data_IF_885042297099
#
_entry.id   IF_885042297099
#
_cell.length_a   1.000
_cell.length_b   1.000
_cell.length_c   1.000
_cell.angle_alpha   90.00
_cell.angle_beta   90.00
_cell.angle_gamma   90.00
#
_symmetry.space_group_name_H-M   'P 1'
#
loop_
_entity.id
_entity.type
_entity.pdbx_description
1 polymer ?
#
# COMPACT_ATOMS: atom_id res chain seq x y z
N UNK A 1 5.89 -1.73 -17.19
CA UNK A 1 6.11 -0.24 -16.24
C UNK A 1 6.69 -0.31 -14.97
N UNK A 2 6.94 0.64 -15.02
CA UNK A 2 8.12 1.15 -13.76
C UNK A 2 7.69 -0.18 -11.92
N UNK A 3 6.08 0.12 -11.71
CA UNK A 3 5.41 -0.86 -10.85
C UNK A 3 6.22 -2.13 -11.36
N UNK A 4 5.85 -3.07 -12.02
CA UNK A 4 5.99 -4.12 -13.27
C UNK A 4 7.41 -4.68 -12.86
N UNK A 5 8.31 -3.82 -13.38
CA UNK A 5 10.04 -4.11 -12.91
C UNK A 5 10.36 -4.32 -11.06
N UNK A 6 9.59 -3.66 -10.36
CA UNK A 6 9.71 -3.96 -9.01
C UNK A 6 9.30 -4.98 -8.68
N UNK A 7 8.15 -5.29 -9.56
CA UNK A 7 7.09 -6.48 -8.49
C UNK A 7 7.58 -8.05 -9.05
N UNK A 8 8.41 -7.38 -10.39
CA UNK A 8 8.74 -9.09 -10.95
C UNK A 8 10.18 -9.59 -10.18
N UNK A 9 10.48 -8.58 -9.51
CA UNK A 9 12.24 -8.88 -8.39
C UNK A 9 11.52 -9.30 -7.29
N UNK A 10 10.59 -9.32 -6.57
CA UNK A 10 10.01 -10.29 -5.24
C UNK A 10 10.47 -11.76 -5.81
N UNK A 11 10.72 -12.26 -4.42
CA UNK A 11 10.72 -13.81 -4.39
C UNK A 11 9.54 -14.31 -4.52
N UNK A 12 9.60 -15.63 -4.42
CA UNK A 12 8.40 -16.60 -4.84
C UNK A 12 7.00 -16.32 -3.30
N UNK A 13 8.15 -16.41 -2.13
CA UNK A 13 7.08 -16.23 -0.90
C UNK A 13 6.87 -14.63 -0.24
N UNK A 14 7.55 -13.91 -1.06
CA UNK A 14 7.08 -12.55 -0.73
C UNK A 14 6.42 -11.50 -2.21
N UNK A 15 5.03 -12.23 -2.94
CA UNK A 15 4.82 -11.80 -4.24
C UNK A 15 4.05 -10.59 -4.18
N UNK A 16 4.20 -9.45 -5.03
CA UNK A 16 4.13 -8.55 -5.10
C UNK A 16 2.58 -8.14 -5.94
N UNK A 17 1.47 -8.67 -5.45
CA UNK A 17 0.26 -8.53 -7.08
C UNK A 17 -0.33 -6.54 -6.58
N UNK A 18 -1.09 -6.30 -7.81
CA UNK A 18 -1.57 -5.15 -7.90
C UNK A 18 -3.29 -5.59 -8.34
N UNK A 19 -4.19 -5.34 -7.68
CA UNK A 19 -5.77 -5.19 -7.67
C UNK A 19 -5.84 -3.92 -7.90
N UNK A 20 -5.89 -3.58 -9.34
CA UNK A 20 -6.84 -1.82 -9.55
C UNK A 20 -8.11 -1.76 -8.72
N UNK A 21 -8.52 -0.88 -8.33
CA UNK A 21 -10.00 -0.97 -8.13
C UNK A 21 -10.30 0.54 -8.95
N UNK A 22 -11.55 0.15 -9.70
CA UNK A 22 -12.52 1.04 -10.47
C UNK A 22 -12.83 2.65 -9.60
N UNK A 23 -11.80 3.58 -10.37
CA UNK A 23 -12.14 4.86 -9.62
C UNK A 23 -13.82 5.05 -9.67
N UNK A 24 -14.43 6.13 -8.88
CA UNK A 24 -15.42 6.81 -9.05
C UNK A 24 -15.40 8.26 -10.09
N UNK A 25 -15.92 7.65 -11.47
CA UNK A 25 -15.86 9.22 -12.25
C UNK A 25 -16.29 10.30 -11.40
N UNK A 26 -15.71 11.61 -11.68
CA UNK A 26 -16.23 12.84 -10.79
C UNK A 26 -17.47 13.35 -11.56
N UNK A 27 -18.33 13.54 -10.84
CA UNK A 27 -19.39 14.20 -11.34
C UNK A 27 -20.13 15.07 -10.52
N UNK A 28 -21.55 15.56 -10.69
CA UNK A 28 -22.67 15.66 -9.18
C UNK A 28 -21.98 15.51 -7.68
N UNK A 29 -21.18 14.14 -7.91
CA UNK A 29 -21.39 13.39 -6.86
C UNK A 29 -19.88 14.33 -5.64
N UNK A 30 -20.03 14.66 -4.81
CA UNK A 30 -19.21 14.96 -2.88
C UNK A 30 -18.09 14.42 -3.18
N UNK A 31 -16.90 14.42 -2.72
CA UNK A 31 -15.70 13.79 -2.34
C UNK A 31 -16.33 12.53 -1.34
N UNK A 32 -16.93 13.04 -0.53
CA UNK A 32 -17.65 11.84 0.48
C UNK A 32 -18.52 10.47 -0.21
N UNK A 33 -19.17 11.08 -0.72
CA UNK A 33 -19.89 10.07 -2.16
C UNK A 33 -19.02 9.00 -3.19
N UNK A 34 -17.81 9.76 -3.77
CA UNK A 34 -17.15 8.89 -4.17
C UNK A 34 -16.46 7.94 -3.38
N UNK A 35 -15.70 8.53 -2.43
CA UNK A 35 -14.98 7.69 -1.14
C UNK A 35 -15.90 6.50 -0.87
N UNK A 36 -17.33 6.72 -0.40
CA UNK A 36 -18.03 6.15 -0.30
C UNK A 36 -18.42 4.68 -1.38
N UNK A 37 -18.50 4.73 -2.37
CA UNK A 37 -18.77 3.99 -3.87
C UNK A 37 -17.19 3.40 -3.87
N UNK A 38 -16.01 4.10 -3.78
CA UNK A 38 -15.31 3.32 -3.68
C UNK A 38 -14.73 2.30 -2.58
N UNK A 39 -14.68 2.89 -1.53
CA UNK A 39 -15.10 1.76 -0.50
C UNK A 39 -15.44 0.79 -0.82
N UNK A 40 -16.67 0.55 -1.28
CA UNK A 40 -17.70 -0.50 -1.18
C UNK A 40 -16.65 -1.54 -2.08
N UNK A 41 -15.85 -0.72 -3.30
CA UNK A 41 -15.09 -2.03 -4.07
C UNK A 41 -13.88 -2.74 -3.70
N UNK A 42 -13.12 -1.23 -2.82
CA UNK A 42 -11.96 -2.00 -1.68
C UNK A 42 -12.41 -3.18 -1.01
N UNK A 43 -13.82 -2.64 -0.32
CA UNK A 43 -14.35 -4.22 0.65
C UNK A 43 -14.20 -5.31 -0.16
N UNK A 44 -14.27 -5.47 -1.19
CA UNK A 44 -14.70 -6.29 -2.14
C UNK A 44 -13.23 -6.92 -2.68
N UNK A 45 -11.90 -6.29 -3.33
CA UNK A 45 -11.26 -6.72 -3.65
C UNK A 45 -10.47 -7.07 -2.99
N UNK A 46 -10.07 -6.31 -1.19
CA UNK A 46 -9.22 -7.17 -0.11
C UNK A 46 -9.55 -8.42 0.26
N UNK A 47 -8.81 -9.68 0.09
CA UNK A 47 -9.24 -10.89 0.71
C UNK A 47 -9.92 -10.76 2.39
N UNK A 48 -10.27 -11.83 2.88
CA UNK A 48 -11.11 -11.66 4.10
C UNK A 48 -9.37 -12.34 5.17
N UNK A 49 -8.91 -11.68 6.15
CA UNK A 49 -8.41 -12.38 7.05
C UNK A 49 -6.84 -11.92 6.75
N UNK A 50 -6.42 -11.03 6.01
CA UNK A 50 -5.23 -10.43 5.08
C UNK A 50 -5.10 -9.32 6.31
N UNK A 51 -3.76 -8.90 6.83
CA UNK A 51 -3.54 -7.55 7.39
C UNK A 51 -3.75 -6.17 6.45
N UNK A 52 -4.44 -5.34 6.98
CA UNK A 52 -4.91 -3.99 6.17
C UNK A 52 -3.94 -3.17 6.68
N UNK A 53 -3.12 -2.42 5.63
CA UNK A 53 -2.08 -1.59 5.79
C UNK A 53 -2.64 -0.41 4.90
N UNK A 54 -3.36 0.85 5.14
CA UNK A 54 -3.91 2.08 4.82
C UNK A 54 -2.70 2.92 4.57
N UNK A 55 -2.08 3.47 2.89
CA UNK A 55 -1.79 4.71 2.93
C UNK A 55 -2.66 5.79 3.17
N UNK A 56 -1.74 6.72 4.21
CA UNK A 56 -2.84 7.83 4.29
C UNK A 56 -1.38 9.07 4.79
N UNK A 57 -1.97 10.18 4.05
CA UNK A 57 -0.91 11.67 4.73
C UNK A 57 -0.64 11.66 6.30
N UNK A 58 -1.75 11.01 6.90
CA UNK A 58 -1.78 11.52 8.50
C UNK A 58 -1.09 9.96 8.95
N UNK A 59 -0.86 9.43 8.24
CA UNK A 59 -0.25 7.78 8.94
C UNK A 59 1.25 7.73 9.23
N UNK A 60 1.39 6.73 10.29
CA UNK A 60 2.78 6.09 10.86
C UNK A 60 3.92 6.79 9.95
N UNK A 61 5.00 8.03 9.81
CA UNK A 61 6.05 8.35 9.46
C UNK A 61 7.44 6.67 9.67
N UNK A 62 7.76 6.43 8.59
CA UNK A 62 9.01 5.51 8.32
C UNK A 62 10.07 5.60 8.23
N UNK A 63 10.94 5.43 8.65
CA UNK A 63 12.65 5.92 7.87
C UNK A 63 13.19 4.45 7.09
N UNK A 64 13.93 4.77 6.29
CA UNK A 64 13.98 3.66 5.24
C UNK A 64 14.55 2.42 5.87
N UNK A 65 15.05 2.03 7.23
CA UNK A 65 15.33 1.00 7.75
C UNK A 65 13.77 0.34 8.45
N UNK A 66 13.13 0.92 9.26
CA UNK A 66 11.89 0.56 9.52
C UNK A 66 11.02 -0.27 9.08
N UNK A 67 10.69 -0.16 7.26
CA UNK A 67 9.82 -1.00 6.51
C UNK A 67 10.41 -2.46 6.79
N UNK A 68 12.01 -2.35 6.90
CA UNK A 68 12.44 -3.70 6.90
C UNK A 68 12.29 -4.65 8.50
N UNK A 69 12.27 -3.94 9.13
CA UNK A 69 11.30 -4.60 10.62
C UNK A 69 9.84 -4.65 10.11
N UNK A 70 9.24 -3.91 9.85
CA UNK A 70 8.07 -4.11 9.57
C UNK A 70 7.11 -5.65 8.70
N UNK A 71 7.93 -5.56 7.58
CA UNK A 71 7.98 -6.48 6.84
C UNK A 71 8.19 -7.66 7.47
N UNK A 72 9.10 -7.98 8.34
CA UNK A 72 9.55 -9.16 8.61
C UNK A 72 8.31 -9.58 10.26
N UNK A 73 7.82 -8.31 10.89
CA UNK A 73 6.77 -8.60 11.28
C UNK A 73 5.54 -9.18 10.53
N UNK A 74 5.44 -8.46 9.81
CA UNK A 74 4.36 -9.08 8.65
C UNK A 74 4.66 -11.24 8.40
N UNK A 75 5.56 -11.03 7.71
CA UNK A 75 5.78 -12.32 7.64
C UNK A 75 5.65 -13.14 8.61
N UNK A 76 6.11 -12.63 10.02
CA UNK A 76 5.85 -13.74 11.17
C UNK A 76 4.39 -13.64 11.42
N UNK A 77 3.56 -13.09 11.60
CA UNK A 77 2.21 -12.53 11.16
C UNK A 77 1.52 -13.70 10.66
N UNK A 78 2.21 -14.31 9.21
CA UNK A 78 1.65 -15.43 8.78
C UNK A 78 0.25 -15.49 7.48
N UNK A 79 -0.06 -13.99 8.12
CA UNK A 79 -1.66 -13.35 7.19
C UNK A 79 -0.62 -12.92 5.93
N UNK A 80 -1.38 -12.44 4.75
CA UNK A 80 -1.23 -11.91 3.53
C UNK A 80 -1.68 -10.60 3.96
N UNK A 81 -0.51 -9.48 3.63
CA UNK A 81 -0.82 -7.85 3.51
C UNK A 81 -1.29 -7.11 2.79
N UNK A 82 -2.17 -6.51 2.86
CA UNK A 82 -3.05 -5.53 1.64
C UNK A 82 -2.97 -4.15 1.93
N UNK A 83 -1.93 -3.71 1.19
CA UNK A 83 -1.42 -2.24 1.00
C UNK A 83 -2.75 -1.49 0.18
N UNK A 84 -3.68 -0.79 0.93
CA UNK A 84 -4.81 -0.26 0.32
C UNK A 84 -4.45 1.20 -0.20
N UNK A 85 -4.48 2.24 -1.01
CA UNK A 85 -4.26 3.27 -1.33
C UNK A 85 -5.44 3.73 -1.99
N UNK A 86 -5.40 5.23 -1.62
CA UNK A 86 -7.06 5.77 -1.82
C UNK A 86 -7.00 6.33 -3.63
N UNK A 87 -8.27 6.86 -3.47
CA UNK A 87 -8.21 7.96 -5.14
C UNK A 87 -7.56 8.88 -4.54
N UNK A 88 -7.92 9.83 -5.59
CA UNK A 88 -7.51 11.77 -5.31
C UNK A 88 -8.60 12.01 -4.07
N UNK A 89 -9.01 11.56 -3.95
CA UNK A 89 -9.72 12.33 -2.55
C UNK A 89 -9.58 11.48 -1.61
N UNK A 90 -8.92 10.76 -1.55
CA UNK A 90 -8.55 9.89 -0.71
C UNK A 90 -9.19 8.38 -0.26
N UNK A 91 -9.31 7.70 0.82
CA UNK A 91 -9.80 6.76 1.72
C UNK A 91 -11.15 7.20 2.51
N UNK A 92 -12.42 6.17 2.28
CA UNK A 92 -13.39 6.49 3.29
C UNK A 92 -13.14 6.84 5.00
N UNK A 93 -14.01 6.74 5.29
CA UNK A 93 -13.52 6.83 7.04
C UNK A 93 -13.88 5.15 7.48
N UNK A 94 -15.14 4.29 7.10
CA UNK A 94 -15.33 3.29 7.36
C UNK A 94 -13.89 2.20 6.14
N UNK A 95 -12.93 2.40 5.80
CA UNK A 95 -11.67 1.90 5.55
C UNK A 95 -10.82 1.86 6.25
N UNK A 96 -10.91 3.29 6.65
CA UNK A 96 -9.24 3.80 7.50
C UNK A 96 -9.72 2.74 8.95
N UNK A 97 -10.84 2.58 9.27
CA UNK A 97 -11.49 2.36 10.63
C UNK A 97 -11.02 0.27 10.98
N UNK A 98 -10.89 0.05 9.67
CA UNK A 98 -10.72 -1.13 9.13
C UNK A 98 -9.34 -1.62 8.88
N UNK A 99 -8.53 -0.49 9.22
CA UNK A 99 -7.07 -1.02 9.00
C UNK A 99 -6.17 -1.09 10.57
N UNK A 100 -5.45 -2.49 10.23
CA UNK A 100 -4.38 -2.72 11.16
C UNK A 100 -3.25 -2.00 11.69
N UNK A 101 -2.85 -0.76 10.44
CA UNK A 101 -1.50 -0.39 10.16
C UNK A 101 -2.09 1.03 9.23
N UNK A 102 -1.36 2.20 9.67
CA UNK A 102 -1.57 3.60 8.93
C UNK A 102 -0.19 3.36 8.34
N UNK A 103 0.43 3.89 7.12
CA UNK A 103 1.53 4.36 6.85
C UNK A 103 1.46 5.79 6.01
N UNK A 104 2.23 6.44 6.60
CA UNK A 104 2.42 7.62 5.44
C UNK A 104 4.20 7.17 4.55
N UNK A 105 3.82 7.79 3.40
CA UNK A 105 4.45 7.24 1.90
C UNK A 105 5.44 8.69 2.13
N UNK A 106 5.10 9.92 2.11
CA UNK A 106 5.42 11.35 1.89
C UNK A 106 4.65 12.23 2.80
N UNK A 107 5.62 13.13 2.61
CA UNK A 107 5.28 14.46 3.20
C UNK A 107 4.19 15.21 2.13
N UNK A 108 4.58 15.24 0.92
CA UNK A 108 4.35 15.62 -0.33
C UNK A 108 2.92 14.54 -0.90
N UNK A 109 1.72 15.71 -1.49
CA UNK A 109 0.79 15.19 -1.83
C UNK A 109 0.81 13.99 -3.33
N UNK A 110 1.12 13.04 -3.20
CA UNK A 110 1.50 12.09 -4.17
C UNK A 110 0.42 11.54 -5.25
N UNK A 111 0.91 11.93 -6.88
CA UNK A 111 -0.08 11.16 -8.20
C UNK A 111 -0.30 9.84 -7.52
N UNK A 112 -1.44 9.12 -7.50
CA UNK A 112 -1.73 7.95 -7.13
C UNK A 112 -0.77 6.73 -8.05
N UNK A 113 -0.43 7.43 -9.45
CA UNK A 113 0.63 6.44 -10.34
C UNK A 113 1.85 6.33 -9.97
N UNK A 114 2.33 7.68 -8.93
CA UNK A 114 3.52 7.35 -8.31
C UNK A 114 3.76 6.81 -7.26
N UNK A 115 2.79 7.09 -6.66
CA UNK A 115 2.86 6.27 -5.07
C UNK A 115 2.68 4.90 -5.44
N UNK A 116 1.85 3.72 -6.40
CA UNK A 116 2.51 2.46 -6.78
C UNK A 116 3.58 2.20 -7.15
N UNK A 117 4.64 3.25 -7.39
CA UNK A 117 6.02 3.02 -8.08
C UNK A 117 6.97 2.88 -7.13
N UNK A 118 6.47 4.00 -5.85
CA UNK A 118 7.24 4.25 -4.72
C UNK A 118 7.24 3.32 -3.64
N UNK A 119 6.00 2.89 -3.80
CA UNK A 119 5.73 1.71 -2.69
C UNK A 119 6.26 0.82 -2.97
N UNK A 120 6.37 0.07 -4.34
CA UNK A 120 6.66 -1.39 -4.95
C UNK A 120 8.50 -1.07 -4.98
N UNK A 121 9.00 -0.01 -4.97
CA UNK A 121 10.57 0.47 -5.13
C UNK A 121 10.71 0.09 -3.10
N UNK A 122 9.87 0.64 -2.26
CA UNK A 122 10.55 0.63 -1.25
C UNK A 122 10.21 -0.47 0.04
N UNK A 123 9.28 -1.28 -0.89
CA UNK A 123 8.96 -2.87 -0.09
C UNK A 123 10.54 -3.60 -0.48
N UNK A 124 11.04 -3.20 -2.12
CA UNK A 124 11.88 -4.59 -2.47
C UNK A 124 12.86 -3.76 -2.02
N UNK A 125 13.61 -2.51 -1.19
CA UNK A 125 14.46 -2.26 -0.69
C UNK A 125 14.50 -2.88 0.61
N UNK A 126 12.56 -2.84 1.32
CA UNK A 126 13.02 -3.36 2.56
C UNK A 126 13.09 -4.89 2.71
N UNK A 127 12.97 -5.20 1.87
CA UNK A 127 13.09 -6.87 1.68
C UNK A 127 14.42 -6.77 1.44
N UNK A 128 15.37 -6.54 0.40
CA UNK A 128 17.00 -6.50 0.07
C UNK A 128 17.61 -6.49 1.33
N UNK A 129 17.29 -5.30 2.55
CA UNK A 129 18.01 -4.81 3.61
C UNK A 129 17.50 -6.06 4.67
N UNK A 130 16.45 -6.70 5.08
CA UNK A 130 15.91 -7.76 5.56
C UNK A 130 17.09 -9.28 5.55
N UNK A 131 17.34 -9.41 4.29
CA UNK A 131 17.49 -10.78 3.61
C UNK A 131 19.46 -10.30 2.85
N UNK A 132 19.55 -9.20 3.44
CA UNK A 132 21.21 -8.67 3.15
C UNK A 132 21.85 -8.92 2.07
N UNK A 133 20.70 -8.47 0.65
CA UNK A 133 20.93 -8.25 -0.54
C UNK A 133 21.98 -7.32 -1.00
N UNK A 134 22.72 -7.81 -2.09
CA UNK A 134 23.45 -6.25 -2.58
C UNK A 134 22.74 -5.33 -3.25
N UNK A 135 21.46 -5.14 -3.07
CA UNK A 135 21.14 -3.98 -3.72
C UNK A 135 20.52 -3.26 -2.62
N UNK A 136 20.76 -3.65 -1.56
CA UNK A 136 21.11 -2.48 -0.46
C UNK A 136 22.94 -2.10 -0.48
N UNK A 137 22.55 -0.89 -1.19
CA UNK A 137 23.80 0.19 -1.23
C UNK A 137 23.18 1.45 -0.32
N UNK A 138 23.77 1.41 1.00
CA UNK A 138 23.63 2.81 2.31
C UNK A 138 24.22 3.66 1.21
#
# INVERSE_FOLDING_TARGET
SAYADFAKRFPPEMRLELKAVKAEPRGAKTAEQLMAAEALRIEVAVPRGVRRIVLDEHGERRTTVQPAARMKAWMHDGRDAALIVGGPDGLAASVKAGADETLRLSELTLPHAFVRVLLAEALYRAWTVMVSHPYHRE
#
